data_IF_456826871445
#
_entry.id   IF_456826871445
#
_cell.length_a   1.000
_cell.length_b   1.000
_cell.length_c   1.000
_cell.angle_alpha   90.00
_cell.angle_beta   90.00
_cell.angle_gamma   90.00
#
_symmetry.space_group_name_H-M   'P 1'
#
loop_
_entity.id
_entity.type
_entity.pdbx_description
1 polymer ?
#
# COMPACT_ATOMS: atom_id res chain seq x y z
N UNK A 1 21.86 8.06 -0.68
CA UNK A 1 21.87 7.86 -1.84
C UNK A 1 21.83 6.80 -1.98
N UNK A 2 20.48 6.38 -2.94
CA UNK A 2 20.11 4.24 -3.01
C UNK A 2 20.96 4.19 -4.36
N UNK A 3 21.58 2.96 -4.26
CA UNK A 3 22.82 2.67 -5.77
C UNK A 3 22.04 2.09 -6.88
N UNK A 4 20.42 1.24 -6.05
CA UNK A 4 19.89 0.87 -7.39
C UNK A 4 18.03 0.95 -6.99
N UNK A 5 17.47 1.29 -8.27
CA UNK A 5 15.78 1.54 -8.09
C UNK A 5 15.17 0.57 -8.84
N UNK A 6 13.85 -0.03 -8.40
CA UNK A 6 13.38 -1.02 -9.10
C UNK A 6 11.78 -0.95 -9.10
N UNK A 7 11.14 -0.69 -10.34
CA UNK A 7 9.70 -0.70 -9.98
C UNK A 7 9.09 -2.08 -9.00
N UNK A 8 8.64 -2.02 -8.36
CA UNK A 8 8.09 -3.09 -7.13
C UNK A 8 6.47 -3.36 -7.68
N UNK A 9 5.65 -2.32 -7.78
CA UNK A 9 4.67 -1.96 -8.55
C UNK A 9 4.10 -0.71 -9.40
N UNK A 10 3.55 -0.99 -10.25
CA UNK A 10 3.13 0.42 -11.19
C UNK A 10 1.49 0.46 -11.19
N UNK A 11 0.73 1.36 -12.41
CA UNK A 11 -0.33 1.77 -12.64
C UNK A 11 -1.28 1.66 -10.88
N UNK A 12 -0.43 2.60 -10.03
CA UNK A 12 -1.23 2.85 -9.01
C UNK A 12 -2.07 4.28 -9.11
N UNK A 13 -3.60 4.61 -9.14
CA UNK A 13 -4.26 5.97 -8.54
C UNK A 13 -3.81 6.35 -7.47
N UNK A 14 -3.21 7.51 -7.13
CA UNK A 14 -2.86 8.21 -5.95
C UNK A 14 -2.41 7.61 -4.84
N UNK A 15 -1.38 7.12 -4.96
CA UNK A 15 -0.38 6.28 -3.83
C UNK A 15 -0.01 7.43 -2.98
N UNK A 16 -0.73 6.73 -1.71
CA UNK A 16 -0.34 8.27 -0.64
C UNK A 16 0.08 7.42 0.59
N UNK A 17 0.32 5.75 0.75
CA UNK A 17 1.27 5.29 1.60
C UNK A 17 1.76 4.13 1.11
N UNK A 18 2.69 3.27 2.29
CA UNK A 18 3.13 2.22 1.69
C UNK A 18 3.68 1.65 2.97
N UNK A 19 3.40 0.42 3.18
CA UNK A 19 3.32 0.10 4.42
C UNK A 19 3.93 -1.44 3.90
N UNK A 20 5.58 -1.77 4.23
CA UNK A 20 6.18 -2.68 4.44
C UNK A 20 5.78 -4.35 5.24
N UNK A 21 5.21 -5.57 4.81
CA UNK A 21 5.58 -6.51 5.62
C UNK A 21 6.88 -7.13 5.68
N UNK A 22 6.63 -8.06 6.77
CA UNK A 22 7.88 -9.00 7.13
C UNK A 22 8.27 -10.32 6.58
N UNK A 23 7.20 -10.11 5.31
CA UNK A 23 7.08 -11.38 4.21
C UNK A 23 7.21 -11.23 2.63
N UNK A 24 8.06 -9.80 2.85
CA UNK A 24 8.71 -9.24 1.19
C UNK A 24 7.47 -8.41 0.35
N UNK A 25 6.36 -8.43 1.25
CA UNK A 25 5.12 -8.25 0.44
C UNK A 25 5.11 -6.34 1.19
N UNK A 26 4.02 -5.66 0.54
CA UNK A 26 3.55 -4.39 1.23
C UNK A 26 2.06 -3.96 0.85
N UNK A 27 1.77 -3.15 1.81
CA UNK A 27 0.46 -2.71 2.31
C UNK A 27 0.59 -0.99 1.14
N UNK A 28 -0.60 -0.72 0.09
CA UNK A 28 -0.22 0.35 -0.29
C UNK A 28 -1.60 0.83 -0.03
N UNK A 29 -1.96 2.07 0.56
CA UNK A 29 -3.33 3.10 0.48
C UNK A 29 -2.73 3.91 -1.34
N UNK A 30 -3.76 3.60 -2.19
CA UNK A 30 -4.28 4.10 -3.10
C UNK A 30 -5.37 4.49 -3.62
N UNK A 31 -5.75 5.41 -3.79
CA UNK A 31 -7.04 6.42 -3.96
C UNK A 31 -7.74 5.73 -2.98
N UNK A 32 -8.95 4.87 -3.46
CA UNK A 32 -10.46 4.19 -2.46
C UNK A 32 -9.54 3.01 -1.74
N UNK A 33 -8.79 2.69 -2.46
CA UNK A 33 -8.53 0.92 -1.67
C UNK A 33 -6.92 0.96 -1.10
N UNK A 34 -7.31 0.05 -0.61
CA UNK A 34 -5.81 -0.68 0.49
C UNK A 34 -5.61 -1.89 -0.34
N UNK A 35 -4.46 -1.51 -1.04
CA UNK A 35 -3.97 -2.73 -1.97
C UNK A 35 -2.78 -3.81 -1.11
N UNK A 36 -2.64 -4.80 -1.29
CA UNK A 36 -1.69 -5.69 -0.77
C UNK A 36 -0.82 -6.25 -2.16
N UNK A 37 0.38 -6.16 -2.10
CA UNK A 37 1.41 -6.26 -3.27
C UNK A 37 2.08 -7.74 -3.11
N UNK A 38 2.44 -8.55 -3.76
CA UNK A 38 3.67 -9.84 -2.42
C UNK A 38 4.33 -10.08 -3.93
N UNK A 39 5.65 -10.23 -3.51
CA UNK A 39 6.43 -11.05 -4.68
C UNK A 39 6.50 -12.35 -4.43
N UNK A 40 6.27 -13.49 -4.76
CA UNK A 40 6.23 -14.42 -4.70
C UNK A 40 7.67 -15.57 -5.13
N UNK A 41 8.49 -15.16 -6.24
CA UNK A 41 8.97 -15.36 -6.87
C UNK A 41 10.45 -14.81 -6.46
N UNK A 42 10.32 -13.75 -5.70
CA UNK A 42 12.16 -13.26 -5.01
C UNK A 42 12.43 -12.09 -6.37
N UNK A 43 11.96 -12.28 -7.39
CA UNK A 43 12.69 -11.59 -8.51
C UNK A 43 12.61 -9.22 -8.41
N UNK A 44 12.04 -9.69 -6.83
CA UNK A 44 11.60 -7.87 -6.88
C UNK A 44 10.74 -7.52 -7.50
N UNK A 45 9.87 -7.52 -7.75
CA UNK A 45 8.41 -7.15 -8.32
C UNK A 45 7.36 -7.94 -8.03
N UNK A 46 6.38 -7.37 -7.83
CA UNK A 46 5.00 -8.01 -7.30
C UNK A 46 4.54 -8.64 -8.18
N UNK A 47 4.12 -9.92 -8.42
CA UNK A 47 3.98 -11.07 -8.79
C UNK A 47 2.00 -11.09 -8.53
N UNK A 48 1.81 -10.70 -7.16
CA UNK A 48 0.18 -10.85 -6.72
C UNK A 48 0.40 -9.59 -6.55
N UNK A 49 -1.33 -9.04 -6.76
CA UNK A 49 -2.21 -7.80 -6.08
C UNK A 49 -3.62 -7.99 -5.63
N UNK A 50 -3.64 -7.77 -4.60
CA UNK A 50 -4.98 -8.23 -4.12
C UNK A 50 -5.58 -6.93 -3.45
N UNK A 51 -6.97 -6.51 -3.53
CA UNK A 51 -7.78 -5.43 -2.85
C UNK A 51 -7.84 -5.76 -1.14
N UNK A 52 -7.30 -5.56 -0.16
CA UNK A 52 -7.28 -6.00 1.46
C UNK A 52 -8.94 -5.25 1.52
N UNK A 53 -8.65 -3.97 1.27
CA UNK A 53 -10.19 -2.80 1.92
C UNK A 53 -10.61 -1.85 0.78
N UNK A 54 -11.56 -1.98 0.33
CA UNK A 54 -11.98 -0.96 -0.83
C UNK A 54 -13.21 0.17 -0.04
N UNK A 55 -13.80 1.01 -1.02
CA UNK A 55 -15.09 1.87 -0.99
C UNK A 55 -14.57 2.72 0.24
N UNK A 56 -13.26 3.44 0.19
CA UNK A 56 -13.13 4.63 1.03
C UNK A 56 -13.30 5.51 0.38
N UNK A 57 -14.23 6.32 0.79
CA UNK A 57 -14.84 7.83 0.14
C UNK A 57 -14.14 8.59 -0.98
N UNK A 58 -14.02 9.03 -2.24
CA UNK A 58 -13.19 9.34 -3.14
C UNK A 58 -13.55 10.96 -3.45
N UNK A 59 -14.52 11.35 -2.48
CA UNK A 59 -15.10 12.95 -2.92
C UNK A 59 -14.58 14.23 -2.75
N UNK A 60 -13.01 13.77 -2.07
CA UNK A 60 -11.90 14.62 -2.02
C UNK A 60 -10.61 13.58 -2.21
N UNK A 61 -9.96 14.63 -3.15
CA UNK A 61 -8.73 13.38 -3.34
C UNK A 61 -7.63 13.78 -2.84
N UNK A 62 -7.76 15.20 -1.63
CA UNK A 62 -6.54 15.16 -0.53
C UNK A 62 -6.86 14.65 0.55
N UNK A 63 -7.96 13.63 0.73
CA UNK A 63 -8.71 13.00 1.72
C UNK A 63 -8.98 11.89 1.89
N UNK A 64 -7.66 10.78 1.40
CA UNK A 64 -7.55 9.50 1.05
C UNK A 64 -7.11 8.61 2.12
N UNK A 65 -7.14 7.67 1.82
CA UNK A 65 -6.47 6.91 3.17
C UNK A 65 -5.16 6.61 3.42
N UNK A 66 -4.45 7.15 4.65
CA UNK A 66 -3.13 7.40 4.58
C UNK A 66 -2.72 7.30 5.92
N UNK A 67 -1.32 7.65 6.63
CA UNK A 67 -0.73 6.84 7.38
C UNK A 67 -0.78 5.90 8.04
N UNK A 68 -0.25 4.16 7.06
CA UNK A 68 -0.36 3.89 6.91
C UNK A 68 0.85 2.74 8.21
N UNK A 69 0.43 2.15 9.27
CA UNK A 69 1.26 1.99 10.53
C UNK A 69 0.76 0.35 11.13
N UNK A 70 1.77 0.26 11.09
CA UNK A 70 1.82 -1.75 12.14
C UNK A 70 1.54 -0.94 14.02
N UNK A 71 0.46 -1.79 13.87
CA UNK A 71 0.21 -1.81 15.97
C UNK A 71 1.34 -2.59 16.16
N UNK A 72 1.47 -2.72 17.69
CA UNK A 72 2.66 -4.02 18.55
C UNK A 72 1.97 -4.89 18.71
N UNK A 73 -0.24 -4.72 18.14
CA UNK A 73 -1.03 -5.72 18.22
C UNK A 73 -0.95 -6.67 17.04
N UNK A 74 -0.38 -5.85 16.27
CA UNK A 74 0.08 -7.10 14.76
C UNK A 74 -1.38 -6.50 13.92
N UNK A 75 -2.05 -5.30 14.31
CA UNK A 75 -3.12 -4.59 13.31
C UNK A 75 -2.76 -3.16 12.31
N UNK A 76 -3.27 -3.33 11.36
CA UNK A 76 -2.97 -2.31 10.42
C UNK A 76 -3.53 -0.97 10.96
N UNK A 77 -3.53 0.06 11.39
CA UNK A 77 -4.13 1.44 11.85
C UNK A 77 -4.01 2.42 10.59
N UNK A 78 -4.82 3.06 10.53
CA UNK A 78 -4.96 3.98 8.94
C UNK A 78 -6.04 5.18 9.58
N UNK A 79 -5.47 6.19 8.87
CA UNK A 79 -6.30 7.21 8.95
C UNK A 79 -6.92 7.92 7.71
N UNK A 80 -8.21 8.45 7.82
CA UNK A 80 -8.97 9.05 6.70
C UNK A 80 -9.44 10.20 7.35
N UNK A 81 -8.70 11.67 6.49
CA UNK A 81 -9.60 12.81 7.34
C UNK A 81 -10.86 13.14 6.17
N UNK A 82 -11.56 13.71 6.71
CA UNK A 82 -12.66 14.08 6.13
C UNK A 82 -12.78 15.63 5.65
#
# INVERSE_FOLDING_TARGET
>A
KAEKSTVFADGLLIPTGVLPDSNGGCYVAASHQLLYFKDTNGDGKADEKQIVLSSFGTEDTHHNLHTLRWGYDGHIYMNQSI
#
